data_IF_934667420067
#
_entry.id   IF_934667420067
#
_cell.length_a   1.000
_cell.length_b   1.000
_cell.length_c   1.000
_cell.angle_alpha   90.00
_cell.angle_beta   90.00
_cell.angle_gamma   90.00
#
_symmetry.space_group_name_H-M   'P 1'
#
loop_
_entity.id
_entity.type
_entity.pdbx_description
1 polymer ?
#
# COMPACT_ATOMS: atom_id res chain seq x y z
N UNK A 1 -2.23 19.73 -18.22
CA UNK A 1 -1.74 19.27 -17.05
C UNK A 1 0.07 19.34 -17.31
N UNK A 2 0.79 19.53 -16.54
CA UNK A 2 2.03 18.97 -15.95
C UNK A 2 2.44 18.30 -16.10
N UNK A 3 3.70 17.54 -16.73
CA UNK A 3 4.33 16.09 -16.64
C UNK A 3 4.27 15.71 -14.91
N UNK A 4 4.60 16.64 -14.48
CA UNK A 4 4.38 15.99 -12.55
C UNK A 4 3.16 15.50 -11.99
N UNK A 5 1.85 16.26 -12.34
CA UNK A 5 0.62 16.73 -12.13
C UNK A 5 0.06 14.84 -12.50
N UNK A 6 0.44 14.46 -14.00
CA UNK A 6 0.30 13.07 -14.70
C UNK A 6 0.44 12.45 -13.68
N UNK A 7 1.78 12.18 -13.43
CA UNK A 7 2.57 11.29 -12.32
C UNK A 7 1.74 10.85 -10.77
N UNK A 8 1.90 12.01 -10.57
CA UNK A 8 1.00 12.10 -9.22
C UNK A 8 -0.13 11.71 -9.34
N UNK A 9 -1.19 12.00 -10.29
CA UNK A 9 -2.45 11.98 -10.55
C UNK A 9 -2.62 10.23 -10.77
N UNK A 10 -1.52 9.44 -11.27
CA UNK A 10 -0.88 8.08 -11.51
C UNK A 10 -1.02 7.19 -10.50
N UNK A 11 -0.44 7.60 -9.75
CA UNK A 11 0.06 6.61 -8.06
C UNK A 11 -1.33 6.81 -7.28
N UNK A 12 -1.77 8.06 -7.24
CA UNK A 12 -3.06 8.30 -6.24
C UNK A 12 -4.44 7.70 -7.26
N UNK A 13 -4.21 7.35 -8.08
CA UNK A 13 -5.36 6.29 -8.64
C UNK A 13 -5.01 4.60 -8.91
N UNK A 14 -3.70 4.88 -8.79
CA UNK A 14 -3.20 2.92 -8.44
C UNK A 14 -3.78 3.13 -6.83
N UNK A 15 -3.00 3.51 -5.93
CA UNK A 15 -3.60 3.51 -4.75
C UNK A 15 -4.80 3.20 -4.48
N UNK A 16 -6.06 4.40 -4.82
CA UNK A 16 -7.40 3.91 -4.66
C UNK A 16 -8.33 2.94 -5.00
N UNK A 17 -7.35 2.42 -6.36
CA UNK A 17 -8.05 1.05 -7.17
C UNK A 17 -7.34 0.01 -6.37
N UNK A 18 -5.97 0.27 -5.70
CA UNK A 18 -6.07 -1.43 -5.29
C UNK A 18 -6.17 -0.99 -3.35
N UNK A 19 -6.93 0.13 -2.89
CA UNK A 19 -7.97 -0.14 -1.54
C UNK A 19 -8.91 -0.15 -2.01
N UNK A 20 -9.75 0.08 -2.93
CA UNK A 20 -11.24 -0.44 -3.07
C UNK A 20 -11.28 -2.22 -3.18
N UNK A 21 -10.04 -2.51 -3.33
CA UNK A 21 -10.08 -4.14 -3.46
C UNK A 21 -9.89 -4.83 -2.26
N UNK A 22 -9.07 -3.94 -1.48
CA UNK A 22 -8.14 -4.38 0.07
C UNK A 22 -9.37 -4.19 1.26
N UNK A 23 -10.60 -3.26 0.36
CA UNK A 23 -11.51 -2.85 1.35
C UNK A 23 -12.80 -4.03 1.19
N UNK A 24 -12.83 -4.56 0.08
CA UNK A 24 -13.47 -5.81 -0.16
C UNK A 24 -13.39 -6.86 1.17
N UNK A 25 -11.89 -7.10 1.21
CA UNK A 25 -11.70 -8.42 2.19
C UNK A 25 -11.52 -8.19 4.09
N UNK A 26 -12.63 -8.23 3.74
CA UNK A 26 -12.99 -8.21 5.69
C UNK A 26 -11.39 -8.97 6.93
N UNK A 27 -10.92 -9.76 6.19
CA UNK A 27 -9.85 -9.99 7.03
C UNK A 27 -8.70 -8.94 7.37
N UNK A 28 -8.56 -8.08 6.16
CA UNK A 28 -8.05 -6.51 6.58
C UNK A 28 -8.40 -5.97 7.31
N UNK A 29 -7.61 -5.03 8.08
CA UNK A 29 -8.78 -3.59 9.15
C UNK A 29 -7.80 -2.77 9.16
N UNK A 30 -6.91 -2.43 7.94
CA UNK A 30 -5.98 -1.30 8.06
C UNK A 30 -5.28 -1.33 7.09
N UNK A 31 -4.88 -0.50 6.28
CA UNK A 31 -3.86 -0.04 5.18
C UNK A 31 -3.24 1.29 5.28
N UNK A 32 -1.80 0.84 5.43
CA UNK A 32 -1.27 1.82 5.94
C UNK A 32 -0.25 2.69 4.72
N UNK A 33 -0.20 3.62 4.35
CA UNK A 33 0.62 4.05 3.06
C UNK A 33 1.69 4.81 3.65
N UNK A 34 2.92 4.76 3.74
CA UNK A 34 4.08 5.06 3.95
C UNK A 34 4.77 5.26 2.33
N UNK A 35 6.43 5.90 2.82
CA UNK A 35 7.28 5.94 1.61
C UNK A 35 6.94 6.99 0.74
N UNK A 36 7.03 7.27 -0.61
CA UNK A 36 7.54 8.31 -1.65
C UNK A 36 6.51 9.06 -1.37
N UNK A 37 4.98 8.37 -1.70
CA UNK A 37 3.59 8.69 -1.74
C UNK A 37 3.24 9.67 -0.27
N UNK A 38 3.10 8.91 0.34
CA UNK A 38 3.14 9.27 1.75
C UNK A 38 3.76 10.68 2.47
N UNK A 39 4.67 11.22 1.08
CA UNK A 39 5.09 12.79 1.28
C UNK A 39 5.52 13.35 0.15
N UNK A 40 3.97 13.11 -1.00
CA UNK A 40 4.17 13.51 -1.91
C UNK A 40 5.29 14.41 -2.95
N UNK A 41 6.15 13.08 -2.72
CA UNK A 41 7.08 12.98 -3.54
C UNK A 41 7.41 11.94 -4.56
N UNK A 42 6.67 11.49 -5.55
CA UNK A 42 6.88 10.36 -6.20
C UNK A 42 7.33 11.02 -7.84
N UNK A 43 8.08 9.94 -8.16
CA UNK A 43 8.30 10.24 -10.11
C UNK A 43 8.38 8.78 -10.60
N UNK A 44 8.47 9.09 -12.04
CA UNK A 44 8.33 7.58 -12.73
C UNK A 44 9.44 6.54 -12.47
N UNK A 45 10.18 6.35 -11.56
CA UNK A 45 10.60 4.98 -10.82
C UNK A 45 10.26 4.77 -9.70
N UNK A 46 9.36 5.34 -8.87
CA UNK A 46 8.73 5.27 -7.72
C UNK A 46 7.64 3.96 -7.26
N UNK A 47 7.72 3.26 -6.52
CA UNK A 47 6.47 2.46 -6.30
C UNK A 47 5.70 2.95 -5.24
N UNK A 48 4.57 2.47 -4.58
CA UNK A 48 4.00 2.36 -3.87
C UNK A 48 3.92 1.61 -2.30
N UNK A 49 4.13 1.89 -1.38
CA UNK A 49 4.89 0.99 -0.19
C UNK A 49 3.60 1.47 0.83
N UNK A 50 2.67 0.14 1.19
CA UNK A 50 1.54 -0.61 1.51
C UNK A 50 2.06 -1.34 2.92
N UNK A 51 1.02 -1.09 4.38
CA UNK A 51 1.26 -2.06 5.46
C UNK A 51 -0.24 -2.39 5.56
N UNK A 52 -0.71 -3.85 5.12
CA UNK A 52 -1.99 -4.44 5.02
C UNK A 52 -2.13 -4.73 6.53
N UNK A 53 -2.64 -4.60 7.69
CA UNK A 53 -2.56 -4.46 9.19
C UNK A 53 -4.24 -5.71 8.43
N UNK A 54 -4.08 -6.99 9.46
CA UNK A 54 -4.39 -8.64 9.35
C UNK A 54 -5.27 -8.88 10.50
N UNK A 55 -6.36 -8.93 10.86
CA UNK A 55 -6.87 -9.89 12.01
C UNK A 55 -6.01 -10.47 12.15
N UNK A 56 -6.26 -11.43 13.30
CA UNK A 56 -5.24 -12.51 13.92
C UNK A 56 -5.63 -14.12 13.05
N UNK A 57 -4.79 -14.10 12.89
CA UNK A 57 -4.96 -15.56 11.96
C UNK A 57 -4.05 -16.33 10.79
N UNK A 58 -3.24 -15.12 10.27
CA UNK A 58 -2.23 -15.36 9.87
C UNK A 58 -0.75 -15.74 10.83
N UNK A 59 0.53 -16.53 10.14
CA UNK A 59 1.76 -17.04 10.91
C UNK A 59 2.41 -16.05 10.16
N UNK A 60 3.04 -15.00 11.15
CA UNK A 60 4.22 -13.76 10.50
C UNK A 60 4.14 -12.73 9.51
N UNK A 61 4.67 -12.27 8.86
CA UNK A 61 4.62 -10.95 7.79
C UNK A 61 5.14 -11.91 6.60
N UNK A 62 4.16 -11.10 5.55
CA UNK A 62 4.38 -11.50 4.27
C UNK A 62 4.51 -9.95 3.41
N UNK A 63 6.16 -10.69 2.44
CA UNK A 63 5.70 -9.22 1.63
C UNK A 63 5.36 -9.48 -0.35
N UNK A 64 4.47 -8.85 -0.75
CA UNK A 64 4.34 -8.89 -2.09
C UNK A 64 4.42 -7.82 -3.22
N UNK A 65 4.94 -7.86 -3.98
CA UNK A 65 4.83 -6.93 -5.15
C UNK A 65 4.01 -7.07 -6.03
N UNK A 66 3.00 -6.84 -6.14
CA UNK A 66 1.82 -6.41 -6.97
C UNK A 66 2.19 -5.42 -8.42
N UNK A 67 0.99 -5.25 -9.09
CA UNK A 67 1.32 -4.30 -10.11
C UNK A 67 -0.30 -3.72 -10.39
N UNK A 68 -0.49 -2.37 -10.16
CA UNK A 68 -1.62 -1.73 -9.95
C UNK A 68 -2.20 -0.36 -11.05
N UNK A 69 -2.68 -0.15 -12.24
CA UNK A 69 -2.84 0.07 -13.62
C UNK A 69 -1.13 0.71 -13.74
N UNK A 70 -0.14 -0.45 -13.87
CA UNK A 70 1.20 -0.10 -14.43
C UNK A 70 2.16 0.56 -13.12
N UNK A 71 1.62 0.76 -12.06
CA UNK A 71 2.46 1.07 -10.93
C UNK A 71 2.45 -0.02 -10.07
N UNK A 72 4.17 -0.69 -9.76
CA UNK A 72 4.25 -1.42 -8.50
C UNK A 72 3.70 -0.73 -7.30
N UNK A 73 3.21 -2.13 -6.62
CA UNK A 73 3.27 -1.59 -5.08
C UNK A 73 3.50 -2.77 -4.57
N UNK A 74 4.42 -2.42 -3.30
CA UNK A 74 5.02 -2.92 -2.12
C UNK A 74 4.39 -3.32 -0.80
N UNK A 75 3.76 -4.48 -0.66
CA UNK A 75 2.53 -4.63 0.18
C UNK A 75 3.42 -5.88 1.56
N UNK A 76 3.37 -5.33 2.35
CA UNK A 76 3.63 -6.04 3.58
C UNK A 76 2.40 -6.43 4.59
N UNK A 77 2.32 -8.07 4.35
CA UNK A 77 0.92 -7.86 5.52
C UNK A 77 1.42 -8.15 6.79
N UNK A 78 1.07 -7.47 8.38
CA UNK A 78 1.27 -7.43 9.43
C UNK A 78 0.08 -8.04 9.94
N UNK A 79 0.43 -8.90 10.42
CA UNK A 79 -0.61 -9.88 11.75
C UNK A 79 -1.09 -8.59 12.81
N UNK A 80 -2.37 -8.04 13.52
CA UNK A 80 -2.05 -6.95 14.03
C UNK A 80 -1.92 -6.69 15.38
N UNK A 81 -1.23 -8.53 15.82
CA UNK A 81 -0.79 -8.52 16.89
C UNK A 81 0.65 -8.35 17.03
N UNK A 82 1.66 -7.94 15.82
CA UNK A 82 2.71 -8.10 15.70
C UNK A 82 3.07 -6.28 15.82
N UNK A 83 1.57 -5.75 14.68
CA UNK A 83 1.95 -4.15 14.54
C UNK A 83 1.69 -3.70 15.93
N UNK A 84 1.40 -4.39 17.36
CA UNK A 84 0.93 -3.89 18.12
C UNK A 84 2.08 -4.04 19.25
N UNK A 85 2.89 -4.89 18.77
CA UNK A 85 4.05 -5.17 19.77
C UNK A 85 5.15 -4.54 20.25
N UNK A 86 5.22 -4.14 21.13
CA UNK A 86 6.48 -2.96 21.55
C UNK A 86 7.41 -3.85 21.15
N UNK A 87 8.41 -3.10 20.31
CA UNK A 87 9.71 -3.34 19.95
C UNK A 87 10.85 -3.21 21.01
#
# INVERSE_FOLDING_TARGET
MQPEENIKNLYEEALESFVSKVKQDRNFIAAILYGSLSYDEVWEKSDIDVWLIAREGKKGEESYCLVENGVNIHVAIIPRSQFLAPG
#
